data_IF_038375876578
#
_entry.id   IF_038375876578
#
_cell.length_a   1.000
_cell.length_b   1.000
_cell.length_c   1.000
_cell.angle_alpha   90.00
_cell.angle_beta   90.00
_cell.angle_gamma   90.00
#
_symmetry.space_group_name_H-M   'P 1'
#
loop_
_entity.id
_entity.type
_entity.pdbx_description
1 polymer ?
#
# COMPACT_ATOMS: atom_id res chain seq x y z
N UNK A 1 11.49 6.47 -11.42
CA UNK A 1 10.60 5.21 -11.78
C UNK A 1 11.47 3.84 -11.51
N UNK A 2 11.23 2.97 -11.07
CA UNK A 2 11.48 1.67 -10.86
C UNK A 2 10.48 0.37 -10.98
N UNK A 3 11.20 -0.31 -11.64
CA UNK A 3 10.65 -1.88 -11.76
C UNK A 3 10.13 -2.64 -10.33
N UNK A 4 9.14 -3.58 -10.43
CA UNK A 4 8.98 -4.24 -9.18
C UNK A 4 10.01 -5.06 -8.77
N UNK A 5 10.62 -5.85 -9.97
CA UNK A 5 12.11 -6.41 -9.54
C UNK A 5 13.18 -5.41 -8.56
N UNK A 6 13.32 -4.52 -9.28
CA UNK A 6 14.47 -3.12 -8.56
C UNK A 6 13.89 -3.30 -7.49
N UNK A 7 12.20 -2.64 -7.28
CA UNK A 7 11.64 -2.26 -6.07
C UNK A 7 12.52 -3.89 -4.98
N UNK A 8 11.88 -5.08 -5.53
CA UNK A 8 12.31 -6.36 -4.50
C UNK A 8 13.65 -6.18 -3.76
N UNK A 9 14.81 -5.48 -5.07
CA UNK A 9 16.44 -5.54 -4.21
C UNK A 9 16.34 -4.52 -3.26
N UNK A 10 15.49 -3.40 -3.99
CA UNK A 10 15.95 -1.92 -3.11
C UNK A 10 16.03 -2.35 -1.74
N UNK A 11 14.79 -2.83 -1.71
CA UNK A 11 13.77 -3.47 -0.14
C UNK A 11 14.57 -4.42 0.56
N UNK A 12 15.32 -5.29 -0.20
CA UNK A 12 16.15 -6.55 0.12
C UNK A 12 17.62 -6.34 0.22
N UNK A 13 18.05 -6.77 -0.91
CA UNK A 13 19.29 -7.53 -0.84
C UNK A 13 20.08 -6.30 -1.64
N UNK A 14 19.71 -5.08 -1.96
CA UNK A 14 20.95 -4.25 -2.41
C UNK A 14 21.08 -3.38 -1.42
N UNK A 15 22.37 -3.30 -0.98
CA UNK A 15 23.34 -2.04 -0.30
C UNK A 15 23.39 -0.94 -0.35
N UNK A 16 23.71 -0.72 -1.94
CA UNK A 16 23.74 0.83 -2.41
C UNK A 16 22.64 0.82 -4.07
N UNK A 17 22.48 2.11 -4.03
CA UNK A 17 21.88 2.11 -5.44
C UNK A 17 22.30 1.58 -6.34
N UNK A 18 23.46 1.90 -6.74
CA UNK A 18 23.98 1.00 -7.48
C UNK A 18 24.47 -0.42 -8.18
N UNK A 19 23.89 -0.86 -7.25
CA UNK A 19 24.19 -2.43 -6.84
C UNK A 19 22.59 -2.79 -7.72
N UNK A 20 21.74 -1.68 -7.77
CA UNK A 20 20.24 -2.30 -8.83
C UNK A 20 20.41 -1.28 -10.29
N UNK A 21 20.84 -0.24 -10.00
CA UNK A 21 21.34 0.22 -11.67
C UNK A 21 22.86 1.06 -11.66
N UNK A 22 23.81 0.37 -12.14
CA UNK A 22 24.95 0.68 -12.10
C UNK A 22 24.97 2.06 -12.42
N UNK A 23 24.90 2.72 -13.19
CA UNK A 23 24.36 4.25 -13.21
C UNK A 23 24.35 4.74 -12.48
N UNK A 24 23.24 4.32 -11.11
CA UNK A 24 23.07 5.59 -10.10
C UNK A 24 24.03 5.34 -9.02
N UNK A 25 23.63 6.11 -8.25
CA UNK A 25 25.07 6.94 -7.37
C UNK A 25 25.27 5.71 -6.23
N UNK A 26 26.65 5.44 -6.00
CA UNK A 26 27.35 4.65 -5.51
C UNK A 26 27.41 4.81 -3.25
N UNK A 27 26.23 5.08 -3.42
CA UNK A 27 25.85 5.19 -1.38
C UNK A 27 24.50 4.39 -1.70
N UNK A 28 24.87 4.27 -0.19
CA UNK A 28 24.17 3.53 0.71
C UNK A 28 22.97 4.07 0.52
N UNK A 29 21.57 2.82 0.33
CA UNK A 29 20.26 2.95 0.78
C UNK A 29 19.49 2.65 1.89
N UNK A 30 18.97 4.47 2.27
CA UNK A 30 18.19 4.13 3.47
C UNK A 30 16.74 3.81 3.04
N UNK A 31 16.14 3.04 3.53
CA UNK A 31 14.89 2.81 4.31
C UNK A 31 14.01 2.97 5.13
N UNK A 32 12.96 3.34 4.60
CA UNK A 32 11.76 3.74 5.86
C UNK A 32 10.78 2.99 5.58
N UNK A 33 10.21 2.27 6.74
CA UNK A 33 9.15 1.19 6.29
C UNK A 33 7.99 1.07 7.26
N UNK A 34 6.93 0.89 7.06
CA UNK A 34 5.93 0.40 8.45
C UNK A 34 6.76 -0.62 9.14
N UNK A 35 6.00 -0.81 10.28
CA UNK A 35 5.96 -2.25 11.01
C UNK A 35 5.29 -2.88 10.53
N UNK A 36 6.16 -4.31 11.10
CA UNK A 36 5.29 -5.22 11.11
C UNK A 36 4.09 -5.99 11.16
N UNK A 37 3.03 -5.12 11.97
CA UNK A 37 2.11 -5.12 12.02
C UNK A 37 0.92 -3.95 11.76
N UNK A 38 1.84 -3.58 10.64
CA UNK A 38 1.11 -2.78 9.32
C UNK A 38 0.38 -3.59 8.59
N UNK A 39 -0.57 -3.40 7.73
CA UNK A 39 -1.20 -4.05 6.58
C UNK A 39 -0.45 -3.29 5.21
N UNK A 40 0.08 -2.11 5.18
CA UNK A 40 0.90 -1.64 4.40
C UNK A 40 1.95 -2.83 3.77
N UNK A 41 2.53 -2.84 5.54
CA UNK A 41 3.96 -3.64 5.45
C UNK A 41 3.70 -4.98 4.95
N UNK A 42 2.25 -5.87 5.60
CA UNK A 42 2.17 -6.97 4.55
C UNK A 42 2.14 -6.98 3.08
N UNK A 43 1.09 -6.14 2.61
CA UNK A 43 0.92 -5.95 1.14
C UNK A 43 2.10 -5.63 0.22
N UNK A 44 2.98 -5.07 0.34
CA UNK A 44 4.29 -4.49 -0.09
C UNK A 44 4.88 -5.80 0.03
N UNK A 45 5.20 -6.44 1.24
CA UNK A 45 6.01 -8.22 0.93
C UNK A 45 5.03 -8.79 0.08
N UNK A 46 3.79 -8.87 0.48
CA UNK A 46 3.09 -9.87 -1.15
C UNK A 46 3.32 -9.65 -2.57
N UNK A 47 3.37 -8.33 -2.88
CA UNK A 47 2.53 -7.73 -3.91
C UNK A 47 4.45 -7.75 -4.60
N UNK A 48 5.50 -7.24 -4.47
CA UNK A 48 6.53 -7.00 -4.66
C UNK A 48 7.77 -7.58 -4.33
N UNK A 49 8.22 -8.00 -2.90
CA UNK A 49 9.50 -9.03 -2.50
C UNK A 49 8.97 -10.35 -2.54
N UNK A 50 8.15 -10.63 -2.15
CA UNK A 50 7.71 -12.21 -2.12
C UNK A 50 8.09 -13.09 -3.38
N UNK A 51 7.49 -12.28 -4.74
CA UNK A 51 7.29 -13.04 -5.73
C UNK A 51 9.47 -13.14 -6.29
N UNK A 52 10.29 -12.48 -5.81
CA UNK A 52 11.73 -12.33 -5.90
C UNK A 52 11.89 -13.60 -4.84
N UNK A 53 11.63 -13.95 -4.03
CA UNK A 53 11.95 -14.96 -2.85
C UNK A 53 10.87 -15.73 -2.70
N UNK A 54 11.05 -16.85 -4.12
CA UNK A 54 9.88 -18.13 -4.05
C UNK A 54 10.43 -19.33 -3.07
N UNK A 55 9.87 -20.40 -2.83
CA UNK A 55 9.97 -21.12 -1.86
C UNK A 55 10.44 -22.22 -2.15
N UNK A 56 10.38 -23.65 -2.01
CA UNK A 56 11.50 -24.55 -2.42
C UNK A 56 10.68 -25.15 -3.23
N UNK A 57 9.17 -25.20 -3.86
CA UNK A 57 8.45 -25.25 -4.82
C UNK A 57 8.27 -24.64 -5.94
N UNK A 58 9.20 -23.47 -6.00
CA UNK A 58 9.11 -22.13 -6.63
C UNK A 58 7.96 -21.46 -6.74
N UNK A 59 7.38 -21.24 -6.02
CA UNK A 59 6.12 -20.72 -5.62
C UNK A 59 6.21 -19.09 -4.62
N UNK A 60 5.65 -18.37 -5.17
CA UNK A 60 6.03 -17.18 -4.34
C UNK A 60 5.71 -17.32 -2.71
N UNK A 61 6.76 -16.64 -2.08
CA UNK A 61 6.68 -16.72 -0.31
C UNK A 61 7.11 -16.13 0.28
N UNK A 62 5.59 -15.33 0.62
CA UNK A 62 5.85 -14.08 1.85
C UNK A 62 6.32 -14.04 2.93
N UNK A 63 6.74 -15.20 3.66
CA UNK A 63 7.91 -15.68 4.61
C UNK A 63 9.01 -15.75 4.41
N UNK A 64 9.62 -16.01 3.50
CA UNK A 64 10.47 -15.74 2.47
C UNK A 64 11.31 -14.32 2.34
N UNK A 65 9.95 -13.35 1.68
CA UNK A 65 10.07 -12.02 1.26
C UNK A 65 9.78 -11.45 2.80
N UNK A 66 9.08 -11.32 3.60
CA UNK A 66 9.64 -10.92 5.11
C UNK A 66 10.87 -11.16 5.48
N UNK A 67 11.40 -11.99 6.09
CA UNK A 67 12.72 -12.46 5.96
C UNK A 67 13.63 -11.85 5.37
N UNK A 68 13.33 -11.52 4.02
CA UNK A 68 14.48 -10.65 3.51
C UNK A 68 14.37 -9.96 3.48
N UNK A 69 13.47 -8.60 3.63
CA UNK A 69 13.30 -7.27 3.44
C UNK A 69 13.94 -6.59 4.96
N UNK A 70 13.13 -7.72 5.96
CA UNK A 70 13.60 -7.19 7.46
C UNK A 70 15.26 -7.92 7.68
N UNK A 71 15.73 -8.49 7.23
CA UNK A 71 17.51 -8.60 6.50
C UNK A 71 17.91 -7.60 6.07
N UNK A 72 17.42 -6.37 5.71
CA UNK A 72 17.96 -5.40 4.72
C UNK A 72 18.98 -4.68 5.34
N UNK A 73 19.89 -4.34 4.97
CA UNK A 73 20.78 -3.22 5.61
C UNK A 73 20.38 -1.92 5.57
N UNK A 74 20.25 -0.92 6.44
CA UNK A 74 20.04 0.56 6.66
C UNK A 74 18.33 0.67 7.00
N UNK A 75 17.62 -0.19 7.71
CA UNK A 75 16.60 -0.22 7.85
C UNK A 75 16.27 0.32 8.97
N UNK A 76 15.08 1.29 8.88
CA UNK A 76 14.23 1.83 9.80
C UNK A 76 12.83 1.21 9.61
N UNK A 77 11.87 1.17 10.76
CA UNK A 77 11.01 0.38 10.66
C UNK A 77 10.19 1.89 11.84
N UNK A 78 8.56 2.42 11.45
CA UNK A 78 7.58 2.84 12.35
C UNK A 78 6.51 2.42 12.23
N UNK A 79 5.98 2.73 13.53
CA UNK A 79 4.08 2.50 12.74
C UNK A 79 3.61 3.99 12.80
N UNK A 80 4.81 5.36 12.93
CA UNK A 80 3.90 6.70 13.10
C UNK A 80 4.37 6.74 11.32
N UNK A 81 3.50 6.83 10.35
CA UNK A 81 4.03 7.19 9.36
C UNK A 81 4.94 8.67 8.72
N UNK A 82 4.23 9.36 9.73
CA UNK A 82 4.99 10.68 9.71
C UNK A 82 6.06 11.09 10.07
N UNK A 83 6.87 9.62 10.99
CA UNK A 83 8.86 9.55 11.38
C UNK A 83 9.30 8.68 10.23
N UNK A 84 8.22 8.12 8.88
CA UNK A 84 9.00 7.48 8.02
C UNK A 84 8.81 8.84 7.10
N UNK A 85 8.07 9.23 7.03
CA UNK A 85 7.65 10.56 5.90
C UNK A 85 9.50 11.42 5.96
N UNK A 86 9.72 11.90 7.16
CA UNK A 86 10.77 12.51 7.83
C UNK A 86 12.26 11.96 7.74
N UNK A 87 12.16 10.62 7.63
CA UNK A 87 13.23 9.86 7.33
C UNK A 87 13.41 9.92 5.95
N UNK A 88 12.84 9.94 5.03
CA UNK A 88 12.97 9.98 3.53
C UNK A 88 13.17 11.41 3.63
N UNK A 89 12.72 12.36 4.10
CA UNK A 89 12.91 13.92 3.34
C UNK A 89 14.19 14.03 3.98
N UNK A 90 14.69 13.41 4.72
CA UNK A 90 15.93 13.70 5.73
C UNK A 90 17.41 13.20 4.76
N UNK A 91 17.02 12.29 3.94
CA UNK A 91 18.38 12.24 2.65
C UNK A 91 17.93 11.91 1.31
N UNK A 92 18.54 12.64 0.47
CA UNK A 92 18.38 12.34 -1.02
C UNK A 92 18.69 11.01 -1.40
N UNK A 93 19.33 9.76 -0.68
CA UNK A 93 19.58 8.57 -0.93
C UNK A 93 18.21 7.64 -0.06
N UNK A 94 17.72 7.88 0.78
CA UNK A 94 16.69 7.10 1.24
C UNK A 94 15.21 7.28 0.37
N UNK A 95 14.41 5.91 0.74
CA UNK A 95 13.46 5.44 0.04
C UNK A 95 12.50 4.78 1.34
N UNK A 96 11.07 5.30 0.80
CA UNK A 96 10.33 4.59 1.89
C UNK A 96 9.20 4.00 1.30
N UNK A 97 8.06 3.36 2.07
CA UNK A 97 6.54 3.08 1.18
C UNK A 97 6.26 3.29 2.73
N UNK A 98 4.66 3.56 2.49
CA UNK A 98 3.66 4.26 3.10
C UNK A 98 2.31 4.45 3.00
N UNK A 99 1.48 4.92 3.27
CA UNK A 99 -0.07 5.33 2.93
C UNK A 99 -0.11 6.70 1.89
N UNK A 100 -0.82 6.66 1.21
CA UNK A 100 -0.52 7.68 -0.01
C UNK A 100 -1.46 9.01 0.36
N UNK A 101 -1.94 9.05 1.62
CA UNK A 101 -2.28 10.25 2.42
C UNK A 101 -1.11 10.81 2.58
N UNK A 102 -0.14 10.27 2.94
CA UNK A 102 1.07 11.26 3.70
C UNK A 102 1.87 11.49 2.61
N UNK A 103 2.01 10.73 1.31
CA UNK A 103 2.89 11.34 -0.05
C UNK A 103 1.72 12.93 0.02
N UNK A 104 0.53 12.66 -0.56
CA UNK A 104 -0.31 13.80 -0.35
C UNK A 104 0.11 15.04 0.62
N UNK A 105 0.03 14.77 2.01
CA UNK A 105 0.28 15.70 2.55
C UNK A 105 1.58 16.16 2.57
N UNK A 106 2.61 15.71 2.16
CA UNK A 106 4.28 16.43 2.14
C UNK A 106 4.70 16.71 0.45
N UNK A 107 3.56 16.78 -0.27
CA UNK A 107 4.29 16.64 -1.41
C UNK A 107 4.92 17.38 -2.77
N UNK A 108 5.24 18.57 -1.68
CA UNK A 108 6.36 19.92 -1.60
C UNK A 108 8.05 18.73 -1.25
N UNK A 109 7.90 17.76 -0.64
CA UNK A 109 9.12 17.35 -0.35
C UNK A 109 9.67 16.09 -0.67
N UNK A 110 8.54 15.26 -1.59
CA UNK A 110 8.72 14.03 -1.72
C UNK A 110 8.42 13.81 -2.93
N UNK A 111 9.11 12.77 -3.74
CA UNK A 111 8.83 12.33 -5.15
C UNK A 111 8.07 10.63 -4.82
N UNK A 112 7.27 10.72 -5.33
CA UNK A 112 6.39 9.81 -5.77
C UNK A 112 7.15 8.60 -7.04
N UNK A 113 7.10 7.79 -6.67
CA UNK A 113 7.99 6.66 -7.96
C UNK A 113 6.48 5.99 -8.69
N UNK A 114 6.64 5.92 -10.08
CA UNK A 114 6.25 5.43 -10.82
C UNK A 114 6.76 3.27 -10.84
N UNK A 115 6.02 2.87 -10.71
CA UNK A 115 6.19 1.41 -10.61
C UNK A 115 5.66 0.28 -12.07
N UNK A 116 6.53 0.02 -12.73
CA UNK A 116 6.78 -0.39 -14.05
C UNK A 116 5.76 0.11 -14.89
N UNK A 117 6.54 1.71 -15.09
CA UNK A 117 6.09 2.92 -15.51
C UNK A 117 4.55 3.42 -15.23
N UNK A 118 3.78 2.73 -14.28
CA UNK A 118 2.36 3.15 -13.96
C UNK A 118 2.86 4.42 -12.76
N UNK A 119 1.98 5.19 -12.91
CA UNK A 119 2.38 6.45 -12.08
C UNK A 119 0.92 5.91 -10.98
N UNK A 120 0.86 6.52 -9.34
CA UNK A 120 -0.32 6.32 -8.80
C UNK A 120 -1.27 7.38 -8.51
N UNK A 121 -2.12 7.18 -9.50
CA UNK A 121 -3.42 8.08 -9.63
C UNK A 121 -4.62 7.77 -9.14
N UNK A 122 -5.86 8.16 -9.39
CA UNK A 122 -6.71 7.66 -8.56
C UNK A 122 -7.37 6.58 -9.99
N UNK A 123 -7.10 6.86 -10.78
CA UNK A 123 -7.70 5.71 -12.28
C UNK A 123 -6.59 4.92 -11.94
N UNK A 124 -5.20 4.43 -12.41
CA UNK A 124 -4.22 3.28 -12.16
C UNK A 124 -4.57 2.75 -10.44
N UNK A 125 -5.26 3.61 -9.54
CA UNK A 125 -5.52 2.71 -8.37
C UNK A 125 -6.96 1.89 -8.41
N UNK A 126 -8.12 2.39 -9.47
CA UNK A 126 -9.41 2.22 -9.80
C UNK A 126 -9.12 0.66 -9.91
N UNK A 127 -8.05 0.92 -11.50
CA UNK A 127 -7.57 -0.33 -12.27
C UNK A 127 -7.06 -1.75 -12.24
N UNK A 128 -6.26 -1.07 -10.75
CA UNK A 128 -4.82 -2.12 -9.94
C UNK A 128 -4.33 -2.12 -11.34
N UNK A 129 -4.12 -1.01 -12.12
CA UNK A 129 -2.74 -1.00 -13.09
C UNK A 129 -1.36 -0.54 -12.00
N UNK A 130 -1.68 0.34 -10.62
CA UNK A 130 -0.53 0.32 -10.29
C UNK A 130 0.07 -0.79 -9.19
N UNK A 131 1.10 -1.42 -9.35
CA UNK A 131 1.22 -2.59 -8.94
C UNK A 131 1.43 -2.70 -7.26
N UNK A 132 1.44 -1.67 -6.79
CA UNK A 132 0.86 -1.77 -5.33
C UNK A 132 -0.51 -0.81 -5.09
N UNK A 133 -1.46 -0.67 -5.16
CA UNK A 133 -2.27 -0.17 -5.02
C UNK A 133 -2.84 -1.52 -4.92
N UNK A 134 -3.94 -0.99 -3.62
CA UNK A 134 -5.37 -2.14 -3.25
C UNK A 134 -6.66 -1.47 -3.09
N UNK A 135 -7.66 -2.61 -3.12
CA UNK A 135 -8.93 -1.95 -2.74
C UNK A 135 -8.80 -2.10 -0.37
N UNK A 136 -9.76 -0.71 -0.42
CA UNK A 136 -9.71 -1.39 1.30
C UNK A 136 -11.24 -1.34 1.43
N UNK A 137 -11.50 -2.84 2.57
CA UNK A 137 -12.79 -3.10 2.33
C UNK A 137 -13.44 -2.93 3.63
N UNK A 138 -14.60 -2.53 3.78
CA UNK A 138 -15.59 -2.93 5.32
C UNK A 138 -15.93 -4.66 5.20
N UNK A 139 -15.76 -4.88 6.41
CA UNK A 139 -16.43 -6.38 6.29
C UNK A 139 -17.81 -6.45 7.23
N UNK A 140 -19.26 -7.22 7.08
CA UNK A 140 -20.05 -7.57 7.75
C UNK A 140 -20.48 -8.45 7.17
N UNK A 141 -22.06 -9.09 8.25
CA UNK A 141 -22.40 -9.94 7.37
C UNK A 141 -23.72 -9.64 7.03
N UNK A 142 -25.17 -9.83 7.16
CA UNK A 142 -26.75 -10.09 6.62
C UNK A 142 -26.66 -10.26 8.12
N UNK A 143 -26.15 -11.65 8.86
CA UNK A 143 -26.78 -12.22 10.42
C UNK A 143 -26.75 -10.91 11.04
N UNK A 144 -25.37 -9.85 11.65
CA UNK A 144 -25.20 -8.68 12.12
C UNK A 144 -25.89 -7.69 12.02
N UNK A 145 -26.01 -7.61 10.17
CA UNK A 145 -26.53 -6.17 10.41
C UNK A 145 -28.32 -5.95 10.59
N UNK A 146 -29.11 -7.47 10.44
CA UNK A 146 -30.58 -7.65 10.70
C UNK A 146 -30.62 -7.93 12.50
N UNK A 147 -29.93 -8.39 12.97
CA UNK A 147 -29.91 -8.53 14.18
C UNK A 147 -29.50 -7.19 15.39
N UNK A 148 -28.61 -6.17 14.73
CA UNK A 148 -27.98 -4.82 15.08
C UNK A 148 -28.45 -3.68 13.88
N UNK A 149 -29.50 -3.31 14.19
CA UNK A 149 -30.27 -2.10 13.48
C UNK A 149 -29.54 -1.06 13.08
N UNK A 150 -28.20 -0.79 14.31
CA UNK A 150 -27.20 -0.05 14.35
C UNK A 150 -25.85 0.01 13.17
N UNK A 151 -25.59 -1.57 12.85
CA UNK A 151 -24.47 -1.65 12.36
C UNK A 151 -25.19 -1.45 10.75
N UNK A 152 -26.39 -1.95 10.16
CA UNK A 152 -27.03 -1.64 9.20
C UNK A 152 -26.89 -0.40 8.58
N UNK A 153 -27.48 0.88 9.70
CA UNK A 153 -27.46 1.92 9.31
C UNK A 153 -26.37 2.69 9.16
N UNK A 154 -25.18 2.35 10.16
CA UNK A 154 -23.58 2.77 9.90
C UNK A 154 -22.90 2.28 8.51
N UNK A 155 -23.39 1.25 8.29
CA UNK A 155 -22.77 1.00 6.70
C UNK A 155 -23.60 1.37 5.33
N UNK A 156 -24.76 1.64 5.98
CA UNK A 156 -25.38 2.10 4.55
C UNK A 156 -25.30 4.30 4.99
N UNK A 157 -24.99 4.93 5.74
CA UNK A 157 -24.13 5.85 5.90
C UNK A 157 -23.16 5.74 5.24
N UNK A 158 -22.29 5.01 6.01
CA UNK A 158 -20.80 4.63 5.28
C UNK A 158 -20.80 4.88 3.77
N UNK A 159 -21.48 3.84 3.22
CA UNK A 159 -21.55 3.83 1.96
C UNK A 159 -21.98 4.89 1.27
N UNK A 160 -22.99 5.60 1.77
CA UNK A 160 -23.70 6.81 1.00
C UNK A 160 -23.04 8.26 0.77
N UNK A 161 -21.84 8.12 1.71
CA UNK A 161 -20.53 9.60 2.16
C UNK A 161 -19.51 9.38 1.82
N UNK A 162 -18.87 8.02 1.73
CA UNK A 162 -17.32 7.67 1.48
C UNK A 162 -16.87 8.48 0.58
N UNK A 163 -17.60 8.81 -0.30
CA UNK A 163 -16.57 9.76 -1.55
C UNK A 163 -16.78 10.60 -1.61
N UNK A 164 -17.33 11.52 -0.70
CA UNK A 164 -17.58 13.07 0.00
C UNK A 164 -16.27 13.64 0.82
N UNK A 165 -15.89 12.51 1.53
CA UNK A 165 -15.01 12.37 2.82
C UNK A 165 -13.42 11.99 2.22
N UNK A 166 -13.57 10.95 1.71
CA UNK A 166 -12.38 10.18 1.00
C UNK A 166 -11.26 10.43 0.42
N UNK A 167 -11.43 11.92 -0.52
CA UNK A 167 -10.08 12.43 -0.66
C UNK A 167 -9.50 13.74 0.44
N UNK A 168 -10.10 14.03 1.39
CA UNK A 168 -9.61 14.59 2.47
C UNK A 168 -8.38 13.82 3.46
N UNK A 169 -9.56 12.22 3.76
CA UNK A 169 -8.80 11.30 4.07
C UNK A 169 -7.37 11.00 3.89
N UNK A 170 -7.15 11.02 2.30
CA UNK A 170 -6.03 10.93 1.30
C UNK A 170 -6.09 9.34 0.77
N UNK A 171 -7.25 9.36 0.56
CA UNK A 171 -7.54 7.91 -0.21
C UNK A 171 -8.36 8.43 -1.70
N UNK A 172 -8.51 7.29 -2.66
CA UNK A 172 -8.90 7.43 -3.87
C UNK A 172 -10.39 6.48 -3.78
N UNK A 173 -11.40 7.35 -4.21
CA UNK A 173 -12.89 7.29 -4.33
C UNK A 173 -13.00 6.03 -5.50
N UNK A 174 -14.13 5.66 -4.49
CA UNK A 174 -14.40 3.86 -5.14
C UNK A 174 -15.43 4.91 -6.69
N UNK A 175 -15.42 3.78 -7.59
CA UNK A 175 -16.41 4.48 -8.82
C UNK A 175 -17.45 4.49 -8.23
N UNK A 176 -18.89 4.80 -9.07
CA UNK A 176 -20.05 4.86 -8.53
C UNK A 176 -20.83 3.29 -9.16
N UNK A 177 -19.92 2.57 -9.66
CA UNK A 177 -20.49 1.31 -10.11
C UNK A 177 -20.02 0.44 -9.05
N UNK A 178 -19.34 0.74 -8.39
CA UNK A 178 -18.21 -0.17 -7.11
C UNK A 178 -19.24 -0.32 -6.18
N UNK A 179 -19.81 1.19 -5.53
CA UNK A 179 -20.33 1.76 -4.59
C UNK A 179 -21.93 1.34 -5.03
N UNK A 180 -22.60 1.52 -6.25
CA UNK A 180 -24.02 1.14 -6.44
C UNK A 180 -23.88 -0.57 -6.30
N UNK A 181 -22.75 -1.64 -6.57
CA UNK A 181 -23.03 -2.45 -6.26
C UNK A 181 -22.59 -3.13 -4.74
N UNK A 182 -21.94 -2.25 -4.07
CA UNK A 182 -21.93 -2.29 -2.38
C UNK A 182 -23.59 -2.14 -2.08
N UNK A 183 -24.18 -1.27 -2.12
CA UNK A 183 -25.65 -0.79 -2.04
C UNK A 183 -26.10 -1.93 -2.29
N UNK A 184 -26.52 -2.76 -3.12
CA UNK A 184 -27.43 -3.35 -3.97
C UNK A 184 -26.96 -4.60 -2.82
N UNK A 185 -25.60 -5.19 -2.58
CA UNK A 185 -25.69 -6.30 -1.76
C UNK A 185 -25.96 -5.54 -0.40
N UNK A 186 -25.78 -4.46 0.43
CA UNK A 186 -25.99 -4.42 1.36
C UNK A 186 -27.76 -4.50 1.69
N UNK A 187 -28.40 -3.80 0.36
CA UNK A 187 -29.85 -4.13 0.44
C UNK A 187 -30.48 -5.38 0.61
N UNK A 188 -29.93 -6.53 -0.54
CA UNK A 188 -30.10 -8.03 -0.27
C UNK A 188 -30.01 -8.37 1.13
N UNK A 189 -29.13 -7.80 2.12
CA UNK A 189 -28.53 -8.50 3.20
C UNK A 189 -29.19 -7.85 4.26
N UNK A 190 -29.95 -6.95 4.44
CA UNK A 190 -30.93 -6.44 4.57
C UNK A 190 -32.65 -6.84 4.93
N UNK A 191 -32.74 -7.40 3.89
CA UNK A 191 -34.02 -7.55 3.33
C UNK A 191 -34.45 -9.18 3.44
N UNK A 192 -33.71 -10.12 3.36
CA UNK A 192 -33.37 -11.42 3.81
C UNK A 192 -33.37 -11.71 5.30
#
# INVERSE_FOLDING_TARGET
DATSEELAMIFSSAVKWSDVRADWPAEDILRFIPGTDSGTFDYFVEAIVAPAYPDAEGEDSVENGEAAILAAANLQMSEDDNVLVQGVVGSPYAIGFFGFAYYQANADKLTVLSVDGVAPTAESAEDNSYPISRPLFIYTTGKIMQEKPQVAAFVYFYLTNVNNEILDVGYFPASDEVLQGALDAWTAAVME
#
